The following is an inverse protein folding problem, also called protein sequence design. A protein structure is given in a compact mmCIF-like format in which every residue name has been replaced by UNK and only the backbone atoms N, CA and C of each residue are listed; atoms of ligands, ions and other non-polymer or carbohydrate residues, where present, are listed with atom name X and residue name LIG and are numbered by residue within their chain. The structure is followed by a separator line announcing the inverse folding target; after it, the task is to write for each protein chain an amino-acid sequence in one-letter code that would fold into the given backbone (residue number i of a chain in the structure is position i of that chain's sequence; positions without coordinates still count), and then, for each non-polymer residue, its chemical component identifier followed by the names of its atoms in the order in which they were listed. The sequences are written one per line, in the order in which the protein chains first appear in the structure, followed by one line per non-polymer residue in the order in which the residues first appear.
data_IF_818701163470
#
_entry.id   IF_818701163470
#
_cell.length_a   1.000
_cell.length_b   1.000
_cell.length_c   1.000
_cell.angle_alpha   90.00
_cell.angle_beta   90.00
_cell.angle_gamma   90.00
#
_symmetry.space_group_name_H-M   'P 1'
#
loop_
_entity.id
_entity.type
_entity.pdbx_description
1 polymer ?
#
# COMPACT_ATOMS: atom_id res chain seq x y z
N UNK A 1 6.24 10.11 -4.55
CA UNK A 1 4.89 10.28 -5.09
C UNK A 1 4.42 11.63 -5.50
N UNK A 2 5.39 12.90 -5.09
CA UNK A 2 4.63 13.76 -6.02
C UNK A 2 4.50 14.34 -7.18
N UNK A 3 5.50 13.75 -8.10
CA UNK A 3 5.40 13.95 -9.43
C UNK A 3 4.33 13.04 -9.72
N UNK A 4 4.22 11.74 -9.78
CA UNK A 4 3.61 10.89 -10.25
C UNK A 4 2.23 11.47 -9.45
N UNK A 5 1.81 11.59 -8.77
CA UNK A 5 0.75 12.63 -8.15
C UNK A 5 0.37 13.69 -8.94
N UNK A 6 0.84 14.47 -9.16
CA UNK A 6 0.68 15.48 -10.07
C UNK A 6 0.51 15.29 -11.36
N UNK A 7 1.36 14.25 -12.41
CA UNK A 7 0.94 13.79 -13.71
C UNK A 7 -0.55 13.44 -13.33
N UNK A 8 -0.27 12.01 -12.42
CA UNK A 8 -1.91 11.15 -11.91
C UNK A 8 -3.72 12.46 -11.69
N UNK A 9 -2.91 13.59 -11.44
CA UNK A 9 -3.77 14.47 -10.64
C UNK A 9 -4.36 13.76 -9.27
N UNK A 10 -3.53 13.37 -8.60
CA UNK A 10 -3.98 12.67 -7.17
C UNK A 10 -2.84 13.29 -6.26
N UNK A 11 -3.36 13.84 -5.31
CA UNK A 11 -2.79 14.08 -4.36
C UNK A 11 -2.73 13.76 -2.76
N UNK A 12 -1.73 12.68 -2.58
CA UNK A 12 -0.88 11.72 -2.01
C UNK A 12 -0.78 12.03 -1.01
N UNK A 13 -1.27 11.99 0.32
CA UNK A 13 -1.05 12.12 1.92
C UNK A 13 -0.01 11.09 2.29
N UNK A 14 0.89 11.33 2.97
CA UNK A 14 2.61 10.36 3.24
C UNK A 14 2.56 10.15 4.71
N UNK A 15 2.32 9.03 4.95
CA UNK A 15 2.49 8.49 6.59
C UNK A 15 3.67 9.09 7.13
N UNK A 16 3.48 10.07 8.17
CA UNK A 16 4.34 10.51 8.84
C UNK A 16 5.11 9.49 10.12
N UNK A 17 4.58 8.46 10.37
CA UNK A 17 5.58 8.07 11.67
C UNK A 17 4.47 8.27 12.70
N UNK A 18 3.18 9.18 12.88
CA UNK A 18 2.64 9.41 14.49
C UNK A 18 1.13 9.78 13.86
N UNK A 19 0.79 10.11 12.99
CA UNK A 19 -0.50 9.63 12.83
C UNK A 19 -1.54 8.88 11.62
N UNK A 20 -1.75 7.99 12.31
CA UNK A 20 -2.75 7.42 11.51
C UNK A 20 -3.39 8.18 10.33
N UNK A 21 -3.24 7.34 8.94
CA UNK A 21 -4.42 7.46 8.15
C UNK A 21 -4.81 7.46 7.65
N UNK A 22 -6.71 8.34 8.02
CA UNK A 22 -7.69 7.50 7.49
C UNK A 22 -8.44 7.66 5.81
N UNK A 23 -8.78 6.46 5.07
CA UNK A 23 -9.15 6.38 3.84
C UNK A 23 -10.68 7.14 3.77
N UNK A 24 -10.99 7.14 2.68
CA UNK A 24 -12.72 7.54 2.72
C UNK A 24 -13.64 6.58 2.94
N UNK A 25 -12.63 5.37 2.62
CA UNK A 25 -13.41 3.89 3.23
C UNK A 25 -13.14 3.36 4.41
N UNK A 26 -12.85 4.15 5.18
CA UNK A 26 -12.67 4.62 7.00
C UNK A 26 -11.09 3.05 7.43
N UNK A 27 -10.32 2.24 6.74
CA UNK A 27 -9.06 2.21 6.96
C UNK A 27 -8.54 3.13 7.13
N UNK A 28 -7.27 2.47 8.28
CA UNK A 28 -6.70 3.76 9.44
C UNK A 28 -5.17 2.86 9.46
N UNK A 29 -4.44 3.42 8.28
CA UNK A 29 -3.08 2.60 7.77
C UNK A 29 -2.12 3.64 8.72
N UNK A 30 -0.93 3.21 9.47
CA UNK A 30 -1.11 1.57 9.80
C UNK A 30 -1.65 1.01 10.85
N UNK A 31 -2.61 1.49 11.54
CA UNK A 31 -2.85 0.72 12.68
C UNK A 31 -4.02 -0.22 12.32
N UNK A 32 -4.30 -0.41 11.13
CA UNK A 32 -5.70 -1.53 10.78
C UNK A 32 -4.54 -2.40 10.09
N UNK A 33 -3.15 -2.84 10.04
CA UNK A 33 -2.27 -3.61 10.04
C UNK A 33 -2.82 -5.03 11.04
N UNK A 34 -3.16 -4.27 12.62
CA UNK A 34 -3.39 -5.24 13.69
C UNK A 34 -4.56 -5.33 13.81
N UNK A 35 -5.65 -4.33 13.10
CA UNK A 35 -7.05 -5.09 13.42
C UNK A 35 -8.19 -5.66 11.93
N UNK A 36 -7.29 -5.36 10.68
CA UNK A 36 -7.92 -6.20 10.08
C UNK A 36 -7.52 -7.54 9.31
N UNK A 37 -8.30 -8.51 8.44
CA UNK A 37 -7.87 -9.67 7.37
C UNK A 37 -7.01 -8.90 6.38
N UNK A 38 -5.96 -8.69 6.19
CA UNK A 38 -5.24 -8.67 4.85
C UNK A 38 -5.35 -9.81 3.94
N UNK A 39 -5.85 -9.40 2.42
CA UNK A 39 -5.78 -10.70 1.63
C UNK A 39 -5.08 -9.83 0.19
N UNK A 40 -4.28 -10.90 -0.58
CA UNK A 40 -3.28 -10.60 -1.82
C UNK A 40 -4.38 -10.85 -3.10
N UNK A 41 -4.82 -9.95 -3.73
CA UNK A 41 -5.03 -10.30 -4.79
C UNK A 41 -4.32 -10.89 -6.41
N UNK A 42 -4.45 -12.38 -6.65
CA UNK A 42 -4.01 -12.60 -7.64
C UNK A 42 -4.37 -11.95 -8.60
N UNK A 43 -3.54 -11.23 -9.87
CA UNK A 43 -4.19 -10.53 -10.66
C UNK A 43 -5.17 -11.15 -11.46
N UNK A 44 -6.46 -10.79 -12.46
CA UNK A 44 -7.75 -11.45 -13.17
C UNK A 44 -8.23 -13.13 -12.17
N UNK A 45 -7.80 -13.32 -11.18
CA UNK A 45 -8.42 -14.25 -10.28
C UNK A 45 -9.16 -13.83 -9.34
N UNK A 46 -10.25 -14.36 -9.17
CA UNK A 46 -11.20 -14.50 -7.61
C UNK A 46 -10.61 -15.06 -6.48
N UNK A 47 -9.54 -15.78 -6.57
CA UNK A 47 -8.69 -16.16 -5.49
C UNK A 47 -7.76 -15.21 -4.73
N UNK A 48 -8.05 -15.26 -3.31
CA UNK A 48 -7.81 -14.17 -2.40
C UNK A 48 -6.70 -15.16 -1.24
N UNK A 49 -5.74 -14.94 -1.05
CA UNK A 49 -5.06 -15.60 -0.08
C UNK A 49 -4.64 -14.93 1.13
N UNK A 50 -4.84 -14.93 2.48
CA UNK A 50 -4.48 -13.84 3.71
C UNK A 50 -3.09 -14.00 3.89
N UNK A 51 -2.50 -12.64 3.97
CA UNK A 51 -1.28 -12.52 4.43
C UNK A 51 -1.16 -11.81 5.36
N UNK A 52 0.31 -12.22 5.83
CA UNK A 52 0.98 -11.32 6.94
C UNK A 52 1.89 -9.81 6.23
N UNK A 53 0.77 -9.38 6.55
CA UNK A 53 1.51 -7.89 6.29
C UNK A 53 1.62 -6.93 7.41
N UNK A 54 2.57 -5.83 7.90
CA UNK A 54 2.61 -4.76 9.05
C UNK A 54 3.84 -3.93 8.44
N UNK A 55 3.61 -2.76 9.63
CA UNK A 55 4.37 -1.56 9.38
C UNK A 55 5.77 -2.35 9.67
N UNK A 56 6.93 -2.14 9.19
CA UNK A 56 8.00 -2.34 9.42
C UNK A 56 9.54 -1.86 8.67
N UNK A 57 9.33 -0.73 8.73
CA UNK A 57 10.79 0.45 7.84
C UNK A 57 11.88 -0.56 8.47
N UNK A 58 12.25 -1.36 9.41
CA UNK A 58 13.54 -1.73 9.82
C UNK A 58 13.42 -3.18 9.70
N UNK A 59 12.52 -4.27 9.14
CA UNK A 59 12.77 -5.48 8.25
C UNK A 59 13.13 -6.43 9.24
N UNK A 60 12.97 -6.29 10.42
CA UNK A 60 13.20 -6.67 11.93
C UNK A 60 12.11 -7.74 12.27
N UNK A 61 10.91 -7.75 11.77
CA UNK A 61 9.41 -8.58 12.72
C UNK A 61 8.97 -9.51 12.02
N UNK A 62 8.66 -10.41 12.10
CA UNK A 62 7.90 -11.70 11.20
C UNK A 62 6.67 -11.18 10.71
N UNK A 63 7.13 -10.63 9.26
CA UNK A 63 6.12 -10.19 8.03
C UNK A 63 6.73 -10.80 6.95
N UNK A 64 5.69 -11.42 6.09
CA UNK A 64 5.85 -11.90 4.80
C UNK A 64 5.89 -10.51 3.86
N UNK A 65 5.41 -9.33 4.07
CA UNK A 65 5.27 -8.32 3.47
C UNK A 65 5.66 -7.04 4.33
N UNK A 66 7.07 -6.14 4.13
CA UNK A 66 7.39 -5.51 5.37
C UNK A 66 6.88 -4.48 4.46
N UNK A 67 5.97 -3.46 5.20
CA UNK A 67 5.42 -2.25 4.79
C UNK A 67 7.00 -1.31 5.54
N UNK A 68 7.34 -0.57 4.57
CA UNK A 68 8.46 0.67 4.81
C UNK A 68 7.99 2.21 4.38
N UNK A 69 6.80 2.37 3.36
CA UNK A 69 6.20 4.07 3.31
C UNK A 69 4.66 3.34 2.72
N UNK A 70 3.49 4.25 3.17
CA UNK A 70 2.71 4.30 2.95
C UNK A 70 2.07 5.61 2.56
N UNK A 71 1.74 5.70 1.34
CA UNK A 71 1.28 6.79 0.39
C UNK A 71 -0.17 6.49 0.53
N UNK A 72 -1.45 7.72 0.84
CA UNK A 72 -2.98 7.19 0.42
C UNK A 72 -3.54 8.78 -0.31
N UNK A 73 -4.26 8.09 -1.53
CA UNK A 73 -5.18 9.60 -2.40
C UNK A 73 -6.45 9.01 -2.30
N UNK A 74 -6.89 10.20 -1.38
CA UNK A 74 -9.05 9.72 -1.15
C UNK A 74 -8.61 10.62 -2.95
N UNK A 75 -9.89 9.74 -3.49
CA UNK A 75 -10.13 10.08 -4.79
C UNK A 75 -11.56 10.17 -5.02
N UNK A 76 -12.28 11.08 -6.14
CA UNK A 76 -13.88 10.59 -6.65
C UNK A 76 -14.38 10.70 -5.66
N UNK A 77 -16.03 9.80 -5.80
CA UNK A 77 -16.92 9.38 -5.08
C UNK A 77 -16.84 9.02 -3.52
N UNK A 78 -17.78 9.13 -2.50
CA UNK A 78 -17.96 8.29 -1.39
C UNK A 78 -16.83 7.17 -1.34
N UNK A 79 -16.08 7.21 -0.45
CA UNK A 79 -15.28 5.61 -0.43
C UNK A 79 -14.22 5.39 -0.93
N UNK A 80 -13.80 6.07 -2.17
CA UNK A 80 -12.77 5.94 -3.23
C UNK A 80 -11.58 6.49 -2.40
N UNK A 81 -10.77 5.54 -2.57
CA UNK A 81 -9.32 5.74 -2.11
C UNK A 81 -7.97 5.06 -3.16
N UNK A 82 -7.27 5.36 -3.23
CA UNK A 82 -5.55 4.76 -3.66
C UNK A 82 -4.91 4.62 -2.64
N UNK A 83 -4.55 3.64 -1.63
CA UNK A 83 -3.43 3.61 -1.00
C UNK A 83 -2.37 2.54 -1.69
N UNK A 84 -1.04 2.94 -1.34
CA UNK A 84 0.17 2.52 -2.04
C UNK A 84 0.84 2.12 -0.64
N UNK A 85 1.08 0.57 -0.47
CA UNK A 85 1.70 0.49 0.58
C UNK A 85 3.21 -0.17 -0.14
N UNK A 86 4.02 0.22 0.27
CA UNK A 86 5.60 -0.10 -0.38
C UNK A 86 6.15 -0.79 0.82
N UNK A 87 6.53 -1.90 -0.14
CA UNK A 87 6.56 -3.35 1.38
C UNK A 87 7.94 -3.81 0.73
N UNK A 88 9.06 -4.56 1.17
CA UNK A 88 9.65 -5.96 0.96
C UNK A 88 8.95 -6.82 1.33
N UNK A 89 9.46 -7.51 0.19
CA UNK A 89 8.73 -9.52 -0.01
C UNK A 89 10.07 -10.13 -0.36
N UNK A 90 10.27 -11.20 0.67
CA UNK A 90 11.72 -12.11 0.51
C UNK A 90 12.93 -11.13 -0.44
N UNK A 91 13.17 -9.79 0.74
CA UNK A 91 14.37 -9.00 0.04
C UNK A 91 13.78 -8.26 -0.98
N UNK A 92 12.80 -8.82 -1.35
CA UNK A 92 12.58 -7.55 -3.49
C UNK A 92 11.36 -6.41 -2.85
N UNK A 93 11.55 -5.32 -3.35
CA UNK A 93 10.66 -4.26 -3.37
C UNK A 93 9.36 -4.38 -4.12
N UNK A 94 8.08 -4.68 -3.23
CA UNK A 94 7.25 -4.81 -3.82
C UNK A 94 6.18 -3.99 -3.70
N UNK A 95 5.45 -2.93 -4.43
CA UNK A 95 4.39 -1.85 -4.10
C UNK A 95 3.42 -2.50 -4.43
N UNK A 96 2.49 -2.62 -3.46
CA UNK A 96 0.87 -2.84 -3.14
C UNK A 96 -0.06 -1.93 -3.31
N UNK A 97 -1.03 -1.87 -3.11
CA UNK A 97 -2.26 -1.28 -4.01
C UNK A 97 -3.23 -1.86 -3.22
N UNK A 98 -3.81 -0.92 -2.45
CA UNK A 98 -5.41 -1.25 -1.90
C UNK A 98 -6.19 0.10 -2.55
N UNK A 99 -7.78 -0.62 -3.01
CA UNK A 99 -8.52 0.48 -3.33
C UNK A 99 -9.70 -0.23 -2.68
N UNK A 100 -10.01 -0.84 -1.27
CA UNK A 100 -11.10 -1.27 -1.22
C UNK A 100 -11.86 -0.52 -0.73
N UNK A 101 -13.42 -0.34 -1.45
CA UNK A 101 -14.15 0.55 -1.14
C UNK A 101 -15.24 -0.05 0.26
N UNK A 102 -15.56 -0.90 0.67
CA UNK A 102 -16.31 -1.73 1.42
C UNK A 102 -16.05 -3.00 1.73
N UNK A 103 -16.26 -3.59 3.46
CA UNK A 103 -16.15 -4.66 3.52
C UNK A 103 -15.08 -5.00 4.99
N UNK A 104 -14.87 -5.69 5.53
CA UNK A 104 -13.72 -6.27 6.97
C UNK A 104 -12.62 -6.35 6.28
N UNK A 105 -12.21 -6.84 4.96
CA UNK A 105 -10.96 -7.23 4.65
C UNK A 105 -9.87 -6.20 3.75
N UNK A 106 -9.23 -6.01 4.14
CA UNK A 106 -7.88 -4.86 3.11
C UNK A 106 -7.85 -5.96 1.83
N UNK A 107 -8.25 -5.97 0.91
CA UNK A 107 -7.80 -6.24 -0.28
C UNK A 107 -6.79 -5.87 -1.15
N UNK A 108 -5.72 -6.17 -1.19
CA UNK A 108 -4.20 -5.77 -1.66
C UNK A 108 -3.79 -6.44 -3.27
N UNK A 109 -3.20 -5.67 -3.94
CA UNK A 109 -2.92 -6.45 -5.01
C UNK A 109 -1.48 -5.55 -5.25
N UNK A 110 -0.53 -6.56 -6.18
CA UNK A 110 0.69 -5.26 -6.98
C UNK A 110 0.21 -4.51 -7.72
N UNK A 111 0.76 -3.46 -7.72
CA UNK A 111 0.63 -2.18 -8.51
C UNK A 111 0.85 -2.55 -9.95
N UNK A 112 -0.17 -2.37 -10.86
CA UNK A 112 -0.37 -2.59 -12.37
C UNK A 112 0.65 -1.20 -12.86
N UNK A 113 0.87 0.09 -12.31
CA UNK A 113 1.46 0.56 -12.65
C UNK A 113 2.89 0.76 -12.15
N UNK A 114 3.46 0.46 -13.65
CA UNK A 114 5.07 -0.14 -13.65
C UNK A 114 5.68 1.57 -13.43
N UNK A 115 6.03 2.53 -13.43
CA UNK A 115 6.09 3.57 -13.06
C UNK A 115 6.36 3.77 -11.81
N UNK A 116 5.43 3.36 -10.56
CA UNK A 116 5.39 3.45 -9.13
C UNK A 116 6.06 2.38 -9.00
N UNK A 117 6.34 1.13 -9.69
CA UNK A 117 7.14 -0.25 -9.47
C UNK A 117 8.43 0.15 -9.60
N UNK A 118 9.10 0.52 -10.84
CA UNK A 118 10.15 0.65 -11.41
C UNK A 118 11.00 1.37 -10.46
N UNK A 119 10.00 3.06 -9.86
CA UNK A 119 10.67 4.07 -9.23
C UNK A 119 10.89 3.55 -7.84
N UNK A 120 9.92 2.45 -6.89
CA UNK A 120 10.37 1.97 -5.81
C UNK A 120 11.66 1.05 -5.87
N UNK A 121 11.27 0.30 -6.91
CA UNK A 121 12.82 -0.60 -6.93
C UNK A 121 14.21 0.15 -7.32
N UNK A 122 14.22 0.93 -8.56
CA UNK A 122 15.37 1.82 -8.53
C UNK A 122 15.41 2.95 -6.98
N UNK A 123 14.95 3.48 -6.08
CA UNK A 123 15.14 3.71 -4.89
C UNK A 123 15.76 2.62 -3.98
N UNK A 124 15.16 1.26 -3.92
CA UNK A 124 15.66 0.16 -3.18
C UNK A 124 16.81 -0.23 -3.47
N UNK A 125 17.23 -0.47 -4.75
CA UNK A 125 18.37 -0.70 -5.11
C UNK A 125 19.31 0.51 -4.83
N UNK A 126 19.29 1.67 -4.52
CA UNK A 126 20.22 2.90 -4.59
C UNK A 126 20.47 3.29 -5.80
N UNK A 127 19.65 3.01 -7.09
CA UNK A 127 20.16 3.91 -8.16
C UNK A 127 19.05 5.14 -8.57
N UNK A 128 19.51 6.36 -7.77
CA UNK A 128 18.99 7.58 -8.11
C UNK A 128 19.43 8.05 -9.20
#
# INVERSE_FOLDING_TARGET
MNRFGTKMKQKYKEYNGQESIETLAGEKYPDDFNNRTFKMCSDNSKKTETINIGWDPSLKKDYDYHVVSIFNCNVGNPEQHITYLFSVHDGQPVALVDQTTNGSDCMVKETANQEVRTAFANIFEGNN
#
